data_IF_413792593222
#
_entry.id   IF_413792593222
#
_cell.length_a   1.000
_cell.length_b   1.000
_cell.length_c   1.000
_cell.angle_alpha   90.00
_cell.angle_beta   90.00
_cell.angle_gamma   90.00
#
_symmetry.space_group_name_H-M   'P 1'
#
loop_
_entity.id
_entity.type
_entity.pdbx_description
1 polymer ?
#
# COMPACT_ATOMS: atom_id res chain seq x y z
N UNK A 1 31.04 20.59 -14.87
CA UNK A 1 31.15 19.19 -13.75
C UNK A 1 29.79 17.82 -14.31
N UNK A 2 29.12 18.77 -14.53
CA UNK A 2 27.92 17.28 -15.17
C UNK A 2 28.27 16.31 -16.14
N UNK A 3 28.62 16.82 -16.85
CA UNK A 3 28.82 15.68 -18.40
C UNK A 3 30.24 14.15 -18.19
N UNK A 4 30.86 14.75 -17.09
CA UNK A 4 31.71 13.53 -16.72
C UNK A 4 31.65 12.54 -15.94
N UNK A 5 30.49 12.71 -14.76
CA UNK A 5 29.58 11.44 -13.96
C UNK A 5 28.78 10.60 -14.52
N UNK A 6 28.17 11.68 -15.60
CA UNK A 6 27.28 10.71 -16.28
C UNK A 6 28.09 9.56 -17.70
N UNK A 7 29.14 10.50 -18.18
CA UNK A 7 29.56 9.14 -18.99
C UNK A 7 30.18 8.28 -18.03
N UNK A 8 30.90 8.41 -16.80
CA UNK A 8 31.20 7.33 -15.63
C UNK A 8 30.22 6.00 -15.35
N UNK A 9 29.03 6.79 -14.90
CA UNK A 9 27.65 5.60 -14.60
C UNK A 9 27.36 4.99 -15.93
N UNK A 10 27.00 5.33 -17.46
CA UNK A 10 27.07 4.66 -18.50
C UNK A 10 28.06 3.90 -18.70
N UNK A 11 29.47 4.27 -18.49
CA UNK A 11 30.35 3.18 -18.56
C UNK A 11 30.45 1.97 -18.08
N UNK A 12 30.22 2.43 -16.15
CA UNK A 12 29.39 1.29 -15.81
C UNK A 12 28.94 0.11 -15.64
N UNK A 13 27.47 1.40 -15.92
CA UNK A 13 26.63 -0.02 -16.53
C UNK A 13 26.83 -0.84 -17.88
N UNK A 14 27.49 -0.18 -19.09
CA UNK A 14 27.98 -1.52 -19.66
C UNK A 14 29.13 -2.01 -19.28
N UNK A 15 29.55 -2.08 -18.68
CA UNK A 15 30.43 -2.70 -17.93
C UNK A 15 30.14 -3.73 -17.05
N UNK A 16 28.97 -3.41 -15.88
CA UNK A 16 28.37 -4.31 -15.66
C UNK A 16 27.45 -5.18 -16.51
N UNK A 17 26.74 -4.73 -17.65
CA UNK A 17 25.98 -5.95 -18.71
C UNK A 17 26.98 -6.90 -19.22
N UNK A 18 28.43 -6.43 -19.39
CA UNK A 18 29.25 -7.51 -20.35
C UNK A 18 29.61 -7.98 -19.32
N UNK A 19 30.02 -8.22 -18.16
CA UNK A 19 30.29 -9.13 -17.07
C UNK A 19 29.61 -10.18 -16.55
N UNK A 20 27.95 -9.86 -16.99
CA UNK A 20 27.08 -11.08 -16.49
C UNK A 20 26.99 -11.76 -17.44
N UNK A 21 28.28 -12.49 -18.28
CA UNK A 21 27.94 -13.81 -18.74
C UNK A 21 27.36 -14.80 -18.44
N UNK A 22 25.87 -14.68 -18.72
CA UNK A 22 25.09 -16.26 -17.01
C UNK A 22 25.74 -17.41 -17.53
N UNK A 23 26.65 -18.27 -17.28
CA UNK A 23 26.84 -19.80 -17.75
C UNK A 23 25.44 -20.10 -17.30
N UNK A 24 24.56 -20.58 -18.57
CA UNK A 24 23.80 -21.70 -18.42
C UNK A 24 22.96 -21.38 -19.51
N UNK A 25 21.33 -22.06 -19.24
CA UNK A 25 20.25 -21.73 -20.41
C UNK A 25 19.65 -20.29 -20.53
N UNK A 26 19.95 -19.37 -19.03
CA UNK A 26 18.68 -18.91 -19.27
C UNK A 26 19.15 -17.30 -19.80
N UNK A 27 18.41 -16.96 -20.60
CA UNK A 27 18.44 -15.70 -21.90
C UNK A 27 17.26 -14.36 -21.43
N UNK A 28 17.81 -13.63 -21.16
CA UNK A 28 16.86 -12.18 -20.17
C UNK A 28 16.01 -11.84 -21.60
N UNK A 29 16.77 -11.70 -22.67
CA UNK A 29 15.12 -11.69 -23.90
C UNK A 29 14.11 -12.61 -23.79
N UNK A 30 14.07 -13.79 -23.03
CA UNK A 30 12.96 -14.63 -23.18
C UNK A 30 12.45 -14.42 -21.25
N UNK A 31 12.87 -13.60 -20.99
CA UNK A 31 12.52 -13.41 -19.40
C UNK A 31 11.37 -12.16 -20.03
N UNK A 32 10.10 -12.59 -19.07
CA UNK A 32 8.75 -12.17 -19.01
C UNK A 32 8.02 -12.03 -17.52
N UNK A 33 7.45 -10.88 -17.58
CA UNK A 33 6.70 -10.95 -16.24
C UNK A 33 5.73 -11.41 -15.93
N UNK A 34 5.85 -12.09 -14.64
CA UNK A 34 4.32 -13.12 -14.09
C UNK A 34 3.17 -12.81 -13.72
N UNK A 35 3.32 -11.57 -13.43
CA UNK A 35 2.06 -10.66 -12.65
C UNK A 35 0.36 -11.02 -13.46
N UNK A 36 -0.09 -11.22 -12.01
CA UNK A 36 -1.89 -11.23 -12.99
C UNK A 36 -2.27 -10.12 -11.89
N UNK A 37 -2.96 -9.39 -13.19
CA UNK A 37 -3.44 -8.12 -13.15
C UNK A 37 -5.47 -7.92 -13.43
N UNK A 38 -6.16 -7.67 -12.68
CA UNK A 38 -7.35 -7.24 -12.59
C UNK A 38 -7.74 -5.87 -12.70
N UNK A 39 -9.03 -5.96 -13.17
CA UNK A 39 -9.68 -4.24 -12.94
C UNK A 39 -11.33 -4.38 -13.14
N UNK A 40 -12.05 -3.95 -12.12
CA UNK A 40 -13.40 -3.90 -11.68
C UNK A 40 -14.14 -2.26 -11.90
N UNK A 41 -14.80 -1.84 -12.55
CA UNK A 41 -15.46 -0.62 -12.41
C UNK A 41 -16.88 -0.64 -12.73
N UNK A 42 -17.19 0.29 -12.03
CA UNK A 42 -18.80 0.33 -11.70
C UNK A 42 -18.67 1.75 -12.56
N UNK A 43 -19.64 1.45 -14.00
CA UNK A 43 -19.63 2.46 -15.01
C UNK A 43 -20.75 3.52 -14.75
N UNK A 44 -21.65 3.41 -13.89
CA UNK A 44 -21.92 4.20 -13.08
C UNK A 44 -21.39 5.07 -11.80
N UNK A 45 -20.60 5.02 -11.32
CA UNK A 45 -20.31 5.05 -10.48
C UNK A 45 -20.48 4.96 -8.99
N UNK A 46 -21.38 3.78 -9.30
CA UNK A 46 -21.89 3.35 -7.88
C UNK A 46 -21.10 3.08 -6.81
N UNK A 47 -21.17 2.86 -5.92
CA UNK A 47 -19.95 2.61 -5.18
C UNK A 47 -20.71 1.29 -4.18
N UNK A 48 -20.17 0.31 -4.16
CA UNK A 48 -20.77 -1.33 -3.65
C UNK A 48 -19.43 -2.29 -3.09
N UNK A 49 -20.11 -2.95 -1.67
CA UNK A 49 -19.44 -3.86 -1.48
C UNK A 49 -19.11 -5.09 -2.47
N UNK A 50 -20.15 -5.37 -3.10
CA UNK A 50 -20.10 -6.28 -4.01
C UNK A 50 -18.99 -5.91 -5.25
N UNK A 51 -18.18 -4.51 -5.30
CA UNK A 51 -17.20 -4.35 -6.35
C UNK A 51 -16.19 -4.78 -5.91
N UNK A 52 -16.06 -4.66 -4.14
CA UNK A 52 -14.56 -5.43 -3.60
C UNK A 52 -14.74 -6.51 -3.17
N UNK A 53 -15.70 -7.34 -3.21
CA UNK A 53 -15.86 -8.65 -3.27
C UNK A 53 -15.54 -9.43 -4.68
N UNK A 54 -15.98 -9.17 -5.53
CA UNK A 54 -15.73 -9.24 -6.86
C UNK A 54 -13.95 -8.83 -7.25
N UNK A 55 -13.70 -8.26 -6.66
CA UNK A 55 -11.95 -7.41 -6.88
C UNK A 55 -11.48 -8.91 -6.00
N UNK A 56 -11.56 -8.96 -5.11
CA UNK A 56 -10.85 -10.44 -4.02
C UNK A 56 -11.25 -11.38 -5.25
N UNK A 57 -12.35 -11.91 -5.98
CA UNK A 57 -12.58 -13.23 -6.49
C UNK A 57 -11.67 -13.40 -7.75
N UNK A 58 -11.80 -11.71 -8.63
CA UNK A 58 -10.67 -12.01 -9.16
C UNK A 58 -9.43 -12.35 -8.96
N UNK A 59 -8.75 -11.42 -7.88
CA UNK A 59 -7.27 -12.39 -7.55
C UNK A 59 -7.47 -13.87 -6.96
N UNK A 60 -8.68 -14.43 -6.47
CA UNK A 60 -8.78 -15.78 -5.78
C UNK A 60 -8.18 -16.56 -7.47
N UNK A 61 -8.94 -16.13 -8.86
CA UNK A 61 -9.12 -16.97 -10.01
C UNK A 61 -7.91 -16.60 -10.68
N UNK A 62 -6.59 -15.66 -10.18
CA UNK A 62 -5.24 -15.94 -10.43
C UNK A 62 -4.46 -16.78 -10.26
N UNK A 63 -4.87 -17.95 -9.10
CA UNK A 63 -3.82 -18.51 -8.75
C UNK A 63 -3.02 -19.31 -9.56
N UNK A 64 -2.84 -19.48 -10.61
CA UNK A 64 -2.50 -19.83 -11.38
C UNK A 64 -1.38 -19.55 -12.26
N UNK A 65 -1.28 -17.75 -11.98
CA UNK A 65 0.04 -17.21 -11.80
C UNK A 65 0.57 -17.30 -10.96
N UNK A 66 -0.01 -17.01 -9.57
CA UNK A 66 0.64 -16.79 -8.19
C UNK A 66 1.74 -17.88 -7.96
N UNK A 67 2.91 -16.78 -7.97
CA UNK A 67 4.11 -17.83 -7.10
C UNK A 67 3.58 -18.53 -5.65
N UNK A 68 4.27 -19.43 -5.40
CA UNK A 68 4.11 -20.09 -4.12
C UNK A 68 5.24 -20.47 -3.68
N UNK A 69 6.09 -20.44 -2.30
CA UNK A 69 7.19 -20.86 -1.59
C UNK A 69 7.19 -22.54 -1.35
N UNK A 70 8.75 -23.15 -1.35
CA UNK A 70 8.63 -24.69 -1.04
C UNK A 70 7.58 -25.14 0.14
N UNK A 71 6.89 -24.14 0.81
CA UNK A 71 5.95 -25.11 1.94
C UNK A 71 4.63 -24.73 1.35
N UNK A 72 4.59 -24.22 0.35
CA UNK A 72 3.40 -23.76 -0.49
C UNK A 72 2.20 -22.86 0.28
N UNK A 73 2.79 -22.17 1.46
CA UNK A 73 1.85 -21.15 2.49
C UNK A 73 2.16 -19.96 2.69
N UNK A 74 3.06 -19.27 1.66
CA UNK A 74 3.83 -17.94 1.43
C UNK A 74 3.43 -17.93 0.38
N UNK A 75 3.25 -16.80 -0.22
CA UNK A 75 3.07 -16.21 -1.70
C UNK A 75 3.93 -14.81 -2.03
N UNK A 76 4.12 -14.81 -3.38
CA UNK A 76 4.97 -13.65 -3.53
C UNK A 76 4.41 -12.54 -3.69
N UNK A 77 3.15 -12.21 -3.69
CA UNK A 77 2.69 -11.10 -3.20
C UNK A 77 1.42 -11.15 -3.46
N UNK A 78 0.52 -10.54 -3.01
CA UNK A 78 -0.92 -9.93 -3.76
C UNK A 78 -1.26 -8.84 -2.98
N UNK A 79 -2.23 -8.20 -3.33
CA UNK A 79 -2.79 -6.60 -3.37
C UNK A 79 -3.96 -6.23 -3.83
N UNK A 80 -5.03 -5.31 -3.52
CA UNK A 80 -6.00 -4.44 -3.80
C UNK A 80 -5.72 -2.83 -3.67
N UNK A 81 -6.08 -2.45 -4.69
CA UNK A 81 -6.49 -0.86 -4.48
C UNK A 81 -7.96 -0.57 -4.92
N UNK A 82 -8.75 -0.02 -3.87
CA UNK A 82 -9.42 0.33 -3.41
C UNK A 82 -9.92 1.73 -3.09
N UNK A 83 -11.17 2.39 -4.19
CA UNK A 83 -11.30 3.92 -3.51
C UNK A 83 -11.49 3.91 -1.80
N UNK A 84 -11.25 5.26 -1.02
CA UNK A 84 -11.31 5.27 0.46
C UNK A 84 -12.87 5.30 0.82
N UNK A 85 -13.49 4.44 1.25
CA UNK A 85 -14.66 4.20 1.68
C UNK A 85 -15.06 5.29 2.45
N UNK A 86 -15.87 6.24 2.46
CA UNK A 86 -15.90 6.94 3.68
C UNK A 86 -16.84 6.30 5.11
N UNK A 87 -18.02 6.11 4.08
CA UNK A 87 -18.88 4.99 5.10
C UNK A 87 -18.18 4.49 6.10
N UNK A 88 -17.38 3.25 5.77
CA UNK A 88 -16.84 2.63 6.50
C UNK A 88 -15.70 3.24 7.31
N UNK A 89 -14.88 4.19 6.88
CA UNK A 89 -14.03 4.60 7.87
C UNK A 89 -14.61 5.37 9.00
N UNK A 90 -15.79 6.19 8.29
CA UNK A 90 -16.43 7.60 9.63
C UNK A 90 -16.87 6.28 10.31
N UNK A 91 -17.58 5.25 10.43
CA UNK A 91 -18.04 4.15 11.56
C UNK A 91 -16.53 3.68 12.42
N UNK A 92 -15.19 3.64 11.85
CA UNK A 92 -14.22 2.85 12.16
C UNK A 92 -13.10 3.31 13.09
N UNK A 93 -13.53 4.66 12.94
CA UNK A 93 -12.86 5.73 13.29
C UNK A 93 -13.75 6.46 14.96
N UNK A 94 -14.43 6.48 14.79
CA UNK A 94 -15.12 6.90 15.59
C UNK A 94 -15.33 6.28 16.96
N UNK A 95 -15.11 5.33 17.15
CA UNK A 95 -14.64 5.18 18.84
C UNK A 95 -13.18 5.40 19.06
N UNK A 96 -12.77 5.78 18.19
CA UNK A 96 -10.96 6.51 18.81
C UNK A 96 -11.06 7.99 18.43
N UNK A 97 -12.35 8.49 18.29
CA UNK A 97 -12.25 9.96 18.88
C UNK A 97 -11.75 10.91 17.85
N UNK A 98 -11.64 9.97 16.56
CA UNK A 98 -11.03 10.86 14.79
C UNK A 98 -12.31 11.02 14.19
N UNK A 99 -12.39 12.47 13.95
CA UNK A 99 -13.31 13.49 12.82
C UNK A 99 -12.73 13.32 11.84
N UNK A 100 -13.18 12.93 10.75
CA UNK A 100 -12.76 13.06 9.48
C UNK A 100 -13.33 14.09 8.36
N UNK A 101 -14.32 14.62 8.88
CA UNK A 101 -15.57 15.33 8.34
C UNK A 101 -15.82 14.94 6.99
N UNK A 102 -16.17 15.27 5.72
CA UNK A 102 -16.85 15.12 4.69
C UNK A 102 -16.10 14.24 3.49
N UNK A 103 -16.15 13.62 2.95
CA UNK A 103 -15.67 12.68 1.65
C UNK A 103 -14.44 13.85 1.20
N UNK A 104 -13.60 13.12 0.96
CA UNK A 104 -12.08 13.49 0.17
C UNK A 104 -11.86 15.05 1.62
N UNK A 105 -12.23 15.37 2.25
CA UNK A 105 -11.54 16.26 3.53
C UNK A 105 -10.72 15.73 4.15
N UNK A 106 -10.37 14.35 3.85
CA UNK A 106 -9.19 13.51 4.69
C UNK A 106 -8.50 12.55 3.24
N UNK A 107 -7.03 12.94 4.04
CA UNK A 107 -6.06 11.46 3.61
C UNK A 107 -6.15 10.22 4.38
N UNK A 108 -5.55 9.19 3.57
CA UNK A 108 -5.68 7.98 4.21
C UNK A 108 -3.93 7.46 3.90
N UNK A 109 -3.45 7.16 5.09
CA UNK A 109 -2.31 6.36 4.60
C UNK A 109 -2.41 4.88 5.25
N UNK A 110 -1.88 4.23 4.50
CA UNK A 110 -1.85 2.65 4.74
C UNK A 110 -0.07 2.45 5.40
N UNK A 111 0.43 2.31 6.90
CA UNK A 111 1.81 2.24 7.27
C UNK A 111 2.37 0.61 7.31
N UNK A 112 3.49 0.56 7.09
CA UNK A 112 4.07 -0.93 7.84
C UNK A 112 5.06 -0.55 8.56
N UNK A 113 4.86 -0.84 9.96
CA UNK A 113 5.87 -0.09 10.75
C UNK A 113 6.80 -1.66 11.44
N UNK A 114 7.53 -1.15 12.09
CA UNK A 114 8.34 -1.81 12.85
C UNK A 114 7.53 -2.66 14.27
N UNK A 115 7.83 -4.22 14.15
CA UNK A 115 6.84 -4.73 15.47
C UNK A 115 7.47 -4.49 16.75
N UNK A 116 9.37 -3.98 16.73
CA UNK A 116 9.45 -2.82 17.77
C UNK A 116 8.65 -1.66 18.32
N UNK A 117 7.95 -1.53 19.61
CA UNK A 117 7.07 -0.84 19.99
C UNK A 117 7.96 0.59 20.04
N UNK A 118 9.06 0.76 20.48
CA UNK A 118 9.80 2.17 20.17
C UNK A 118 10.17 2.59 19.43
N UNK A 119 10.61 2.20 18.26
CA UNK A 119 10.85 2.19 16.49
C UNK A 119 9.77 2.58 15.82
N UNK A 120 8.75 1.69 16.19
CA UNK A 120 6.97 1.82 15.91
C UNK A 120 6.79 3.42 16.29
N UNK A 121 6.90 3.96 17.39
CA UNK A 121 6.52 5.18 17.89
C UNK A 121 7.46 6.25 17.58
N UNK A 122 8.76 6.19 17.33
CA UNK A 122 9.49 7.01 16.50
C UNK A 122 9.29 7.49 15.33
N UNK A 123 8.87 6.34 14.64
CA UNK A 123 8.51 6.52 13.01
C UNK A 123 7.18 7.40 13.55
N UNK A 124 5.92 6.73 13.93
CA UNK A 124 4.90 7.34 13.88
C UNK A 124 4.55 9.08 14.61
N UNK A 125 5.88 9.20 15.46
CA UNK A 125 5.62 10.66 15.43
C UNK A 125 6.44 11.90 14.99
N UNK A 126 7.68 10.83 13.89
CA UNK A 126 8.16 11.84 13.02
C UNK A 126 7.26 12.07 12.29
N UNK A 127 5.85 10.93 11.67
CA UNK A 127 5.19 11.17 10.34
C UNK A 127 4.11 12.88 10.95
N UNK A 128 3.96 12.25 12.42
CA UNK A 128 3.12 13.60 12.62
C UNK A 128 3.81 14.63 12.53
N UNK A 129 4.81 14.89 12.99
CA UNK A 129 5.65 16.25 12.74
C UNK A 129 5.89 16.85 11.94
N UNK A 130 6.25 15.91 10.94
CA UNK A 130 6.51 15.91 9.16
C UNK A 130 5.10 16.67 8.49
N UNK A 131 4.11 16.06 9.10
CA UNK A 131 2.43 16.38 8.79
C UNK A 131 1.91 18.20 9.07
N UNK A 132 2.69 17.75 10.03
CA UNK A 132 2.23 19.46 10.57
C UNK A 132 3.15 20.65 10.09
N UNK A 133 4.81 20.29 9.62
CA UNK A 133 5.60 21.15 9.06
C UNK A 133 5.24 21.40 7.58
N UNK A 134 4.50 20.29 7.31
CA UNK A 134 3.81 20.62 5.81
C UNK A 134 2.59 21.64 5.65
N UNK A 135 1.90 22.07 6.82
CA UNK A 135 0.90 22.64 6.79
C UNK A 135 -0.58 21.90 6.96
N UNK A 136 0.08 20.30 7.02
CA UNK A 136 -1.34 19.62 7.40
C UNK A 136 -1.40 19.55 8.78
N UNK A 137 -2.79 18.79 9.09
CA UNK A 137 -2.90 18.46 10.35
C UNK A 137 -3.46 16.63 10.22
N UNK A 138 -2.70 16.01 11.29
CA UNK A 138 -2.72 15.01 11.77
C UNK A 138 -3.68 14.42 12.98
N UNK A 139 -4.69 13.81 12.21
CA UNK A 139 -6.00 12.96 12.95
C UNK A 139 -5.92 12.23 13.72
N UNK A 140 -5.26 11.20 13.34
CA UNK A 140 -4.85 10.01 14.72
C UNK A 140 -4.81 8.85 13.50
N UNK A 141 -4.14 7.80 14.36
CA UNK A 141 -4.11 6.13 14.39
C UNK A 141 -4.81 5.41 14.81
N UNK A 142 -5.19 4.30 13.53
CA UNK A 142 -6.06 3.36 13.46
C UNK A 142 -4.98 2.22 13.34
N UNK A 143 -4.87 1.02 14.10
CA UNK A 143 -4.46 -0.64 14.08
C UNK A 143 -5.99 -1.04 13.04
N UNK A 144 -5.45 -1.56 11.56
CA UNK A 144 -5.96 -2.57 10.95
C UNK A 144 -6.25 -3.77 11.26
N UNK A 145 -7.17 -4.26 11.74
CA UNK A 145 -7.74 -5.50 11.98
C UNK A 145 -7.10 -6.64 10.54
N UNK A 146 -5.99 -7.36 11.87
CA UNK A 146 -5.21 -8.93 10.77
C UNK A 146 -5.71 -9.75 11.33
N UNK A 147 -5.47 -10.89 10.73
CA UNK A 147 -5.64 -12.05 11.14
C UNK A 147 -4.20 -13.03 10.29
N UNK A 148 -3.16 -13.03 11.17
CA UNK A 148 -2.01 -13.67 11.29
C UNK A 148 -1.90 -15.10 10.89
N UNK A 149 -2.94 -15.67 11.68
CA UNK A 149 -3.23 -17.43 11.64
C UNK A 149 -3.42 -17.90 10.41
N UNK A 150 -3.61 -17.03 9.10
CA UNK A 150 -3.88 -17.62 7.85
C UNK A 150 -2.80 -17.92 7.09
N UNK A 151 -1.45 -17.10 7.90
CA UNK A 151 -0.55 -16.94 7.03
C UNK A 151 0.89 -18.13 7.28
N UNK A 152 1.43 -18.43 5.83
CA UNK A 152 2.81 -19.54 6.19
C UNK A 152 3.66 -18.61 6.81
N UNK A 153 4.53 -19.35 8.04
CA UNK A 153 5.55 -19.07 8.62
C UNK A 153 6.57 -18.05 8.21
N UNK A 154 7.02 -18.25 7.07
CA UNK A 154 7.76 -16.96 6.57
C UNK A 154 7.50 -15.32 6.43
N UNK A 155 6.08 -15.76 6.16
CA UNK A 155 5.59 -14.02 5.97
C UNK A 155 5.29 -13.59 7.65
N UNK A 156 4.81 -14.62 8.69
CA UNK A 156 4.77 -13.75 9.92
C UNK A 156 5.80 -13.74 10.44
N UNK A 157 7.19 -14.05 10.29
CA UNK A 157 8.65 -13.93 10.73
C UNK A 157 8.92 -12.59 10.32
N UNK A 158 8.37 -12.38 9.52
CA UNK A 158 8.57 -10.50 8.96
C UNK A 158 7.48 -9.96 8.16
N UNK A 159 6.15 -10.13 9.18
CA UNK A 159 5.02 -8.89 9.05
C UNK A 159 5.31 -8.03 9.82
N UNK A 160 5.07 -6.94 9.13
CA UNK A 160 5.04 -5.58 9.67
C UNK A 160 3.86 -5.38 10.53
N UNK A 161 3.82 -4.10 11.73
CA UNK A 161 2.74 -3.53 12.30
C UNK A 161 2.07 -3.30 11.59
N UNK A 162 1.12 -3.43 11.14
CA UNK A 162 0.60 -2.54 10.22
C UNK A 162 -0.96 -1.36 10.74
N UNK A 163 -0.68 0.21 10.30
CA UNK A 163 -1.89 0.82 10.69
C UNK A 163 -2.11 1.64 9.50
N UNK A 164 -3.32 2.58 9.78
CA UNK A 164 -3.58 3.81 8.84
C UNK A 164 -3.61 4.94 9.86
N UNK A 165 -3.14 5.57 9.15
CA UNK A 165 -2.63 7.32 9.75
C UNK A 165 -3.78 8.30 8.44
N UNK A 166 -4.29 9.20 9.77
CA UNK A 166 -5.73 9.96 8.67
C UNK A 166 -4.82 11.79 9.11
N UNK A 167 -5.11 12.15 8.33
CA UNK A 167 -4.30 13.56 7.32
C UNK A 167 -5.87 14.63 6.95
N UNK A 168 -5.73 15.69 7.57
CA UNK A 168 -6.73 16.34 7.38
C UNK A 168 -6.64 17.65 6.10
N UNK A 169 -7.74 17.94 5.20
CA UNK A 169 -6.94 18.78 4.19
C UNK A 169 -6.96 20.07 4.93
N UNK A 170 -6.32 20.36 4.38
CA UNK A 170 -6.19 22.57 4.37
C UNK A 170 -7.79 23.11 4.01
N UNK A 171 -7.90 24.02 4.82
CA UNK A 171 -8.47 24.65 4.05
C UNK A 171 -8.04 25.29 2.57
N UNK A 172 -7.41 25.92 2.81
CA UNK A 172 -6.54 25.99 1.38
C UNK A 172 -6.25 25.47 0.11
N UNK A 173 -6.51 24.21 0.64
CA UNK A 173 -5.87 23.20 -0.87
C UNK A 173 -7.59 22.77 -0.68
N UNK A 174 -7.81 22.63 -2.45
CA UNK A 174 -8.96 22.20 -3.02
C UNK A 174 -8.84 20.38 -3.07
N UNK A 175 -9.96 19.89 -3.28
CA UNK A 175 -10.43 18.44 -3.16
C UNK A 175 -9.48 17.86 -4.04
N UNK A 176 -9.25 16.43 -3.93
CA UNK A 176 -8.52 16.00 -5.26
C UNK A 176 -6.70 16.49 -5.31
N UNK A 177 -6.61 16.25 -6.73
CA UNK A 177 -5.16 16.36 -7.35
C UNK A 177 -4.29 17.47 -5.86
N UNK A 178 -4.74 18.48 -5.79
CA UNK A 178 -3.78 19.24 -5.11
C UNK A 178 -3.67 18.95 -3.68
N UNK A 179 -4.68 18.47 -3.07
CA UNK A 179 -4.55 17.82 -1.82
C UNK A 179 -3.70 16.68 -1.91
N UNK A 180 -3.51 15.74 -2.35
CA UNK A 180 -2.96 14.78 -2.90
C UNK A 180 -1.63 14.82 -3.07
N UNK A 181 -1.34 16.30 -3.73
CA UNK A 181 0.09 16.36 -3.79
C UNK A 181 0.59 16.99 -2.54
N UNK A 182 -0.05 17.51 -1.43
CA UNK A 182 0.48 17.97 -0.16
C UNK A 182 0.73 16.18 0.66
N UNK A 183 0.22 15.15 0.17
CA UNK A 183 -0.07 14.36 1.42
C UNK A 183 1.68 13.45 0.41
N UNK A 184 1.74 13.83 -1.12
CA UNK A 184 2.51 13.52 -1.93
C UNK A 184 4.06 13.71 -1.03
N UNK A 185 4.06 15.36 -1.16
CA UNK A 185 5.66 15.80 -0.52
C UNK A 185 5.56 15.39 1.03
N UNK A 186 4.47 15.16 2.04
CA UNK A 186 4.66 14.64 3.01
C UNK A 186 5.01 13.04 3.58
N UNK A 187 4.24 12.39 2.50
CA UNK A 187 5.20 10.96 2.28
C UNK A 187 6.68 10.88 1.94
N UNK A 188 7.05 11.80 0.82
CA UNK A 188 8.24 11.70 0.32
C UNK A 188 9.46 12.32 0.79
N UNK A 189 9.20 13.20 2.08
CA UNK A 189 10.05 13.77 3.24
C UNK A 189 10.04 12.74 4.14
N UNK A 190 8.64 12.13 4.72
CA UNK A 190 8.59 10.88 5.59
C UNK A 190 9.54 9.73 5.05
N UNK A 191 9.30 9.33 3.86
CA UNK A 191 10.03 8.19 3.33
C UNK A 191 11.87 8.70 3.16
N UNK A 192 12.08 9.80 3.24
CA UNK A 192 13.64 9.89 3.15
C UNK A 192 14.38 10.18 4.90
N UNK A 193 13.56 9.87 5.40
CA UNK A 193 13.73 10.15 6.68
C UNK A 193 13.70 9.32 7.72
N UNK A 194 12.53 8.33 7.28
CA UNK A 194 12.46 7.39 7.80
C UNK A 194 13.27 5.98 7.88
N UNK A 195 13.51 4.91 8.78
CA UNK A 195 14.67 3.73 8.73
C UNK A 195 13.99 2.77 7.48
N UNK A 196 14.61 2.06 7.26
CA UNK A 196 14.24 1.37 6.32
C UNK A 196 13.14 0.08 6.70
N UNK A 197 13.01 -0.16 7.69
CA UNK A 197 12.15 -0.67 8.43
C UNK A 197 10.37 -0.55 8.31
N UNK A 198 10.60 1.01 7.80
CA UNK A 198 9.15 1.80 7.97
C UNK A 198 8.64 1.99 6.10
N UNK A 199 7.46 1.24 5.92
CA UNK A 199 7.37 1.43 4.47
C UNK A 199 5.85 2.11 4.69
N UNK A 200 5.44 3.17 3.66
CA UNK A 200 4.15 3.94 3.46
C UNK A 200 3.93 2.85 1.92
N UNK A 201 2.54 2.25 2.48
CA UNK A 201 1.72 1.24 0.94
C UNK A 201 1.30 2.71 0.26
N UNK A 202 0.58 3.18 0.80
CA UNK A 202 -0.39 3.97 0.26
C UNK A 202 -0.34 5.86 1.26
N UNK A 203 -0.74 6.97 0.73
CA UNK A 203 -0.93 7.79 1.12
C UNK A 203 -1.76 9.18 0.52
N UNK A 204 -3.23 8.71 0.13
CA UNK A 204 -4.28 9.42 -0.32
C UNK A 204 -5.42 9.99 0.17
N UNK A 205 -5.92 11.11 -0.74
CA UNK A 205 -7.15 11.57 -0.38
C UNK A 205 -8.63 10.71 -1.06
N UNK A 206 -7.98 9.42 -2.18
CA UNK A 206 -8.84 8.91 -2.79
C UNK A 206 -8.62 7.68 -3.05
N UNK A 207 -7.47 7.24 -2.64
CA UNK A 207 -7.46 5.19 -3.12
C UNK A 207 -6.70 4.98 -2.02
N UNK A 208 -6.47 3.89 -1.18
CA UNK A 208 -6.18 3.07 -0.25
C UNK A 208 -5.62 1.64 -1.24
N UNK A 209 -4.26 1.10 -0.62
CA UNK A 209 -3.90 0.39 -1.01
C UNK A 209 -3.42 -0.96 0.54
N UNK A 210 -4.31 -2.29 0.30
CA UNK A 210 -4.33 -3.58 1.08
C UNK A 210 -3.34 -4.35 0.54
N UNK A 211 -2.40 -4.75 0.82
CA UNK A 211 -0.85 -5.98 0.45
C UNK A 211 -0.04 -6.80 1.18
N UNK A 212 0.33 -7.56 0.24
CA UNK A 212 1.31 -8.31 1.91
C UNK A 212 1.81 -9.56 0.78
N UNK A 213 2.83 -10.31 1.49
CA UNK A 213 3.32 -11.70 0.84
C UNK A 213 2.40 -12.81 1.37
N UNK A 214 1.13 -12.55 0.50
CA UNK A 214 0.05 -13.67 0.27
C UNK A 214 0.55 -14.56 -0.27
N UNK A 215 -0.93 -15.63 -0.61
CA UNK A 215 -1.48 -16.49 -1.34
C UNK A 215 -2.31 -15.71 -1.49
N UNK A 216 -2.81 -16.32 -2.97
CA UNK A 216 -4.05 -15.41 -3.78
C UNK A 216 -5.89 -15.14 -2.68
N UNK A 217 -5.90 -16.34 -2.20
CA UNK A 217 -7.08 -16.54 -0.69
C UNK A 217 -6.57 -15.79 0.43
N UNK A 218 -5.60 -15.28 0.49
CA UNK A 218 -5.45 -15.43 2.10
C UNK A 218 -5.63 -13.65 2.01
N UNK A 219 -5.58 -12.62 1.32
CA UNK A 219 -5.58 -11.55 1.32
C UNK A 219 -7.05 -10.68 1.78
N UNK A 220 -8.21 -11.45 1.56
CA UNK A 220 -9.22 -11.10 2.01
C UNK A 220 -9.57 -11.45 3.41
N UNK A 221 -9.02 -12.96 3.99
CA UNK A 221 -9.04 -13.85 4.73
C UNK A 221 -8.21 -12.41 6.25
N UNK A 222 -6.79 -12.18 5.70
CA UNK A 222 -5.82 -11.62 6.46
C UNK A 222 -6.84 -9.98 6.86
N UNK A 223 -6.89 -9.31 5.82
CA UNK A 223 -7.54 -8.21 6.42
C UNK A 223 -9.02 -7.83 6.78
N UNK A 224 -9.67 -7.86 7.98
CA UNK A 224 -10.55 -7.65 8.29
C UNK A 224 -11.27 -6.47 7.83
N UNK A 225 -10.55 -5.78 7.65
CA UNK A 225 -11.44 -4.80 6.77
C UNK A 225 -12.10 -4.58 5.30
N UNK A 226 -11.60 -5.70 4.62
CA UNK A 226 -11.92 -6.08 2.96
C UNK A 226 -13.46 -6.76 3.48
N UNK A 227 -13.63 -7.77 4.34
CA UNK A 227 -14.97 -8.39 4.68
C UNK A 227 -15.81 -7.99 5.39
N UNK A 228 -15.51 -6.26 5.56
CA UNK A 228 -16.85 -5.42 5.92
C UNK A 228 -18.19 -5.00 5.30
N UNK A 229 -19.08 -5.14 5.38
CA UNK A 229 -19.83 -4.86 4.59
C UNK A 229 -20.27 -3.27 4.15
N UNK A 230 -19.74 -2.32 4.97
CA UNK A 230 -19.65 -0.91 5.14
C UNK A 230 -18.38 -0.39 3.90
N UNK A 231 -17.37 -1.46 4.03
CA UNK A 231 -16.51 -0.89 2.75
C UNK A 231 -17.15 -1.07 1.51
N UNK A 232 -17.29 0.08 0.85
CA UNK A 232 -17.87 0.25 -0.81
C UNK A 232 -16.53 0.85 -1.37
N UNK A 233 -16.90 0.31 -2.67
CA UNK A 233 -15.72 0.87 -3.99
C UNK A 233 -17.04 0.92 -5.28
N UNK A 234 -16.26 1.88 -6.17
CA UNK A 234 -16.96 1.85 -7.41
C UNK A 234 -16.07 1.49 -8.29
N UNK A 235 -14.59 1.32 -8.36
CA UNK A 235 -13.37 1.08 -8.83
C UNK A 235 -12.55 0.35 -7.44
N UNK A 236 -11.71 -1.24 -8.39
CA UNK A 236 -10.89 -1.45 -7.30
C UNK A 236 -10.16 -2.29 -8.42
N UNK A 237 -8.84 -2.22 -8.08
CA UNK A 237 -7.37 -2.70 -8.95
C UNK A 237 -6.71 -3.69 -8.63
N UNK A 238 -6.28 -4.82 -9.07
CA UNK A 238 -5.96 -6.26 -8.08
C UNK A 238 -4.55 -6.62 -8.94
N UNK A 239 -3.77 -7.22 -8.29
CA UNK A 239 -1.95 -8.01 -8.56
C UNK A 239 -2.05 -8.87 -7.96
#
# INVERSE_FOLDING_TARGET
MCKQSFRIYERMIRLMENEIKQPGLYRSELEHDACGIGAIVSINGIKTHQTVSDALSIVENLEHRAGKDAEGKTGDGVGILLQISHKFFKKAVKPLGIELGDERDYGVGMFFFPQDELARNRAKKMFEIIVEKEGLEFLGWRDVPTFPNVLGKKAVDCMPYIMQGFVKRPANAAKGIEFDRRLYVARRVFEQTAEDTTYVCSLSSRTIVYKGMFLVGQLRQFFGDLENPDYESAIALVQ
#
